data_IF_173700667267
#
_entry.id   IF_173700667267
#
_cell.length_a   1.000
_cell.length_b   1.000
_cell.length_c   1.000
_cell.angle_alpha   90.00
_cell.angle_beta   90.00
_cell.angle_gamma   90.00
#
_symmetry.space_group_name_H-M   'P 1'
#
loop_
_entity.id
_entity.type
_entity.pdbx_description
1 polymer ?
#
# COMPACT_ATOMS: atom_id res chain seq x y z
N UNK A 1 41.59 -19.85 -2.60
CA UNK A 1 40.53 -19.04 -2.61
C UNK A 1 39.20 -19.61 -3.14
N UNK A 2 38.25 -20.12 -2.50
CA UNK A 2 37.03 -20.87 -2.77
C UNK A 2 36.27 -19.87 -3.56
N UNK A 3 35.81 -19.49 -4.64
CA UNK A 3 34.50 -19.35 -5.07
C UNK A 3 33.30 -19.01 -4.60
N UNK A 4 32.69 -17.95 -4.43
CA UNK A 4 31.63 -18.14 -3.70
C UNK A 4 30.04 -18.90 -4.32
N UNK A 5 29.72 -19.73 -4.28
CA UNK A 5 28.62 -20.40 -4.33
C UNK A 5 27.12 -19.95 -5.14
N UNK A 6 27.48 -21.16 -6.10
CA UNK A 6 26.60 -20.47 -7.44
C UNK A 6 24.96 -20.19 -6.87
N UNK A 7 24.49 -20.41 -5.60
CA UNK A 7 23.46 -20.09 -4.94
C UNK A 7 22.62 -18.96 -4.37
N UNK A 8 24.41 -18.09 -3.96
CA UNK A 8 24.13 -16.57 -3.82
C UNK A 8 23.76 -15.46 -4.98
N UNK A 9 24.05 -16.26 -6.16
CA UNK A 9 23.90 -15.43 -7.37
C UNK A 9 22.20 -15.67 -7.48
N UNK A 10 22.16 -16.70 -6.84
CA UNK A 10 20.27 -16.54 -7.49
C UNK A 10 19.43 -16.01 -6.66
N UNK A 11 19.91 -15.52 -5.16
CA UNK A 11 18.84 -15.20 -4.27
C UNK A 11 19.49 -13.80 -4.47
N UNK A 12 20.23 -13.02 -5.08
CA UNK A 12 20.39 -11.71 -5.77
C UNK A 12 19.66 -11.25 -6.82
N UNK A 13 19.35 -12.40 -7.35
CA UNK A 13 18.82 -12.43 -8.74
C UNK A 13 16.83 -12.01 -8.55
N UNK A 14 16.85 -12.85 -7.53
CA UNK A 14 15.53 -12.80 -7.11
C UNK A 14 14.88 -11.44 -6.25
N UNK A 15 15.83 -11.35 -5.40
CA UNK A 15 15.86 -10.32 -4.74
C UNK A 15 15.76 -8.83 -5.81
N UNK A 16 16.46 -9.02 -6.99
CA UNK A 16 16.38 -8.51 -8.47
C UNK A 16 15.07 -7.97 -8.61
N UNK A 17 14.37 -9.03 -8.77
CA UNK A 17 13.36 -9.73 -9.84
C UNK A 17 11.88 -8.90 -8.80
N UNK A 18 12.11 -9.27 -7.43
CA UNK A 18 10.97 -8.63 -6.72
C UNK A 18 10.99 -7.51 -6.58
N UNK A 19 12.67 -6.89 -6.65
CA UNK A 19 12.60 -5.56 -6.49
C UNK A 19 12.71 -4.77 -7.57
N UNK A 20 12.90 -5.71 -8.90
CA UNK A 20 12.31 -4.85 -10.24
C UNK A 20 11.30 -4.55 -10.99
N UNK A 21 10.81 -5.54 -10.51
CA UNK A 21 9.14 -5.86 -10.36
C UNK A 21 8.80 -4.51 -9.73
N UNK A 22 8.95 -4.17 -8.38
CA UNK A 22 8.74 -3.17 -7.29
C UNK A 22 9.49 -1.84 -7.43
N UNK A 23 9.96 -1.27 -8.08
CA UNK A 23 11.26 -0.54 -7.89
C UNK A 23 11.66 0.52 -9.28
N UNK A 24 11.87 -0.21 -10.20
CA UNK A 24 12.54 0.31 -11.26
C UNK A 24 11.87 -0.23 -13.11
N UNK A 25 11.28 0.38 -13.43
CA UNK A 25 12.12 0.39 -14.78
C UNK A 25 12.91 2.01 -15.46
N UNK A 26 14.10 1.52 -15.77
CA UNK A 26 15.04 2.66 -16.41
C UNK A 26 13.94 3.35 -17.53
N UNK A 27 13.61 3.99 -17.50
CA UNK A 27 12.95 5.11 -18.57
C UNK A 27 14.14 5.41 -19.64
N UNK A 28 14.60 4.72 -20.47
CA UNK A 28 15.50 5.23 -21.47
C UNK A 28 15.36 6.74 -22.14
N UNK A 29 15.77 7.53 -21.45
CA UNK A 29 15.75 8.76 -21.91
C UNK A 29 16.30 8.92 -23.31
N UNK A 30 15.48 8.92 -24.10
CA UNK A 30 16.27 9.59 -25.54
C UNK A 30 15.87 10.76 -25.84
N UNK A 31 17.22 11.25 -25.88
CA UNK A 31 17.65 12.69 -25.94
C UNK A 31 16.79 13.27 -27.09
N UNK A 32 16.03 13.98 -27.50
CA UNK A 32 16.25 14.60 -28.95
C UNK A 32 16.47 16.18 -28.48
N UNK A 33 17.55 16.69 -29.04
CA UNK A 33 17.99 17.85 -29.35
C UNK A 33 17.05 18.51 -30.54
N UNK A 34 15.86 19.38 -29.90
CA UNK A 34 15.60 20.25 -30.98
C UNK A 34 15.04 21.83 -30.22
N UNK A 35 15.87 22.44 -30.12
CA UNK A 35 15.99 23.71 -30.16
C UNK A 35 14.21 24.57 -30.44
N UNK A 36 13.62 25.75 -29.75
CA UNK A 36 12.86 26.38 -30.12
C UNK A 36 12.61 27.50 -28.72
N UNK A 37 12.59 28.90 -29.24
CA UNK A 37 12.74 30.24 -28.42
C UNK A 37 11.25 30.31 -28.90
N UNK A 38 10.68 30.68 -27.70
CA UNK A 38 9.05 31.23 -27.77
C UNK A 38 8.43 31.86 -26.79
N UNK A 39 8.77 33.26 -26.65
CA UNK A 39 8.65 34.19 -26.00
C UNK A 39 7.47 34.73 -25.15
N UNK A 40 7.45 34.68 -23.79
CA UNK A 40 6.34 35.18 -22.88
C UNK A 40 4.98 36.19 -23.29
N UNK A 41 4.00 35.68 -22.61
CA UNK A 41 2.82 36.80 -22.83
C UNK A 41 2.03 36.37 -21.42
N UNK A 42 2.07 36.77 -20.15
CA UNK A 42 1.09 37.12 -18.78
C UNK A 42 0.26 37.34 -19.03
N UNK A 43 -1.51 37.34 -18.96
CA UNK A 43 -2.76 37.90 -18.33
C UNK A 43 -2.97 37.74 -17.24
N UNK A 44 -3.10 38.81 -16.48
CA UNK A 44 -3.66 39.27 -15.60
C UNK A 44 -5.00 38.40 -15.15
N UNK A 45 -5.14 38.12 -14.01
CA UNK A 45 -6.76 37.74 -13.45
C UNK A 45 -7.17 38.80 -12.70
N UNK A 46 -8.02 39.72 -12.45
CA UNK A 46 -8.72 40.71 -11.75
C UNK A 46 -9.66 39.62 -10.95
N UNK A 47 -10.19 39.30 -9.69
CA UNK A 47 -11.29 38.74 -9.25
C UNK A 47 -12.56 39.62 -9.06
N UNK A 48 -13.78 39.37 -8.95
CA UNK A 48 -15.11 39.75 -8.69
C UNK A 48 -14.99 39.54 -7.34
N UNK A 49 -15.23 40.76 -6.95
CA UNK A 49 -15.93 41.33 -5.36
C UNK A 49 -17.39 41.67 -5.59
N UNK A 50 -18.28 41.66 -5.32
CA UNK A 50 -19.03 41.81 -3.89
C UNK A 50 -20.67 41.47 -3.98
N UNK A 51 -20.72 40.67 -3.24
CA UNK A 51 -21.78 40.17 -2.03
C UNK A 51 -22.77 41.32 -1.65
N UNK A 52 -24.27 41.32 -2.58
CA UNK A 52 -25.27 42.35 -1.71
C UNK A 52 -26.25 41.43 -1.08
N UNK A 53 -26.23 41.29 0.33
CA UNK A 53 -26.97 41.23 0.76
C UNK A 53 -28.91 41.46 1.16
N UNK A 54 -29.65 40.34 0.85
CA UNK A 54 -30.92 40.81 1.06
C UNK A 54 -31.44 39.55 2.30
N UNK A 55 -31.66 39.80 3.66
CA UNK A 55 -32.49 39.21 4.76
C UNK A 55 -34.19 39.60 4.17
N UNK A 56 -34.79 38.25 3.95
CA UNK A 56 -36.22 38.03 4.84
C UNK A 56 -36.44 36.92 4.95
N UNK A 57 -37.74 36.70 5.57
CA UNK A 57 -37.52 35.46 6.78
C UNK A 57 -38.09 34.15 6.78
N UNK A 58 -37.59 33.53 7.59
CA UNK A 58 -37.93 31.57 7.79
C UNK A 58 -39.23 31.67 7.95
N UNK A 59 -39.61 30.82 6.83
CA UNK A 59 -41.24 29.77 6.72
C UNK A 59 -40.83 28.33 7.08
N UNK A 60 -40.91 27.70 8.15
CA UNK A 60 -40.41 26.45 8.09
C UNK A 60 -41.58 25.58 7.66
N UNK A 61 -41.13 24.54 6.47
CA UNK A 61 -42.24 23.73 6.34
C UNK A 61 -40.95 22.63 6.06
N UNK A 62 -41.39 21.67 7.15
CA UNK A 62 -40.83 20.31 7.01
C UNK A 62 -41.44 19.36 5.92
N UNK A 63 -40.89 19.23 4.62
CA UNK A 63 -40.88 18.07 3.89
C UNK A 63 -40.15 17.09 4.21
N UNK A 64 -39.73 16.53 4.35
CA UNK A 64 -38.67 14.83 4.74
C UNK A 64 -38.62 14.84 3.22
N UNK A 65 -37.76 15.27 2.51
CA UNK A 65 -36.90 14.65 1.44
C UNK A 65 -36.08 13.67 2.00
N UNK A 66 -36.05 13.06 1.79
CA UNK A 66 -35.31 11.33 1.71
C UNK A 66 -34.71 12.01 0.27
N UNK A 67 -33.37 11.80 0.48
CA UNK A 67 -32.53 11.74 -0.59
C UNK A 67 -32.61 10.46 -0.76
N UNK A 68 -33.03 9.99 -2.33
CA UNK A 68 -33.36 8.98 -3.27
C UNK A 68 -31.39 9.03 -3.43
N UNK A 69 -30.84 7.99 -2.45
CA UNK A 69 -29.65 7.49 -3.24
C UNK A 69 -29.95 7.31 -4.47
N UNK A 70 -29.55 7.93 -5.33
CA UNK A 70 -29.75 7.45 -6.64
C UNK A 70 -28.24 5.93 -6.56
N UNK A 71 -28.75 4.54 -6.78
CA UNK A 71 -28.23 3.58 -6.72
C UNK A 71 -27.40 3.93 -8.06
N UNK A 72 -25.96 4.56 -8.39
CA UNK A 72 -25.27 4.27 -9.16
C UNK A 72 -25.21 2.94 -9.61
N UNK A 73 -26.03 2.88 -10.94
CA UNK A 73 -25.64 1.57 -11.54
C UNK A 73 -24.03 1.70 -11.74
N UNK A 74 -23.02 0.69 -11.06
CA UNK A 74 -22.18 0.83 -11.33
C UNK A 74 -21.70 -0.61 -12.35
N UNK A 75 -21.86 -0.29 -13.45
CA UNK A 75 -21.50 -1.60 -13.91
C UNK A 75 -19.60 -2.31 -13.44
N UNK A 76 -19.95 -3.43 -12.92
CA UNK A 76 -18.72 -3.81 -12.89
C UNK A 76 -18.49 -5.06 -13.85
N UNK A 77 -17.07 -4.28 -14.20
CA UNK A 77 -16.34 -5.09 -15.02
C UNK A 77 -15.61 -6.06 -15.05
N UNK A 78 -16.09 -7.19 -15.24
CA UNK A 78 -15.55 -8.60 -15.01
C UNK A 78 -13.91 -8.39 -15.09
N UNK A 79 -12.86 -9.15 -14.48
CA UNK A 79 -11.83 -8.59 -14.66
C UNK A 79 -11.31 -10.44 -14.63
N UNK A 80 -11.27 -10.98 -16.14
CA UNK A 80 -10.67 -12.50 -16.58
C UNK A 80 -9.33 -12.24 -16.44
N UNK A 81 -8.50 -13.01 -16.32
CA UNK A 81 -7.27 -13.08 -16.63
C UNK A 81 -6.45 -11.93 -16.49
N UNK A 82 -6.80 -11.22 -15.23
CA UNK A 82 -6.31 -10.29 -14.91
C UNK A 82 -4.79 -10.42 -14.37
N UNK A 83 -4.26 -11.67 -13.53
CA UNK A 83 -3.30 -12.01 -13.17
C UNK A 83 -1.70 -11.85 -14.47
N UNK A 84 -2.37 -12.07 -15.78
CA UNK A 84 -1.26 -11.70 -16.82
C UNK A 84 -0.96 -9.91 -17.32
N UNK A 85 0.43 -10.51 -17.44
CA UNK A 85 0.92 -9.01 -17.64
C UNK A 85 0.82 -8.14 -16.31
N UNK A 86 0.61 -8.77 -15.37
CA UNK A 86 0.17 -7.60 -13.99
C UNK A 86 1.19 -7.63 -13.29
N UNK A 87 1.31 -6.86 -11.79
CA UNK A 87 2.30 -6.89 -10.79
C UNK A 87 1.14 -6.69 -9.70
N UNK A 88 1.40 -7.23 -8.52
CA UNK A 88 0.51 -6.62 -7.68
C UNK A 88 1.36 -5.25 -6.32
N UNK A 89 0.65 -4.53 -6.12
CA UNK A 89 1.39 -3.52 -5.11
C UNK A 89 0.61 -3.11 -4.25
N UNK A 90 -0.76 -3.32 -4.09
CA UNK A 90 -1.28 -3.55 -2.50
C UNK A 90 -2.31 -5.04 -2.65
N UNK A 91 -2.23 -5.21 -1.26
CA UNK A 91 -3.85 -6.05 -0.73
C UNK A 91 -3.89 -5.65 0.18
N UNK A 92 -5.67 -5.66 0.18
CA UNK A 92 -6.66 -5.20 1.29
C UNK A 92 -7.41 -6.13 1.53
N UNK A 93 -7.60 -6.61 3.38
CA UNK A 93 -9.33 -7.38 2.63
C UNK A 93 -10.52 -5.99 3.67
N UNK A 94 -11.55 -6.22 3.17
CA UNK A 94 -12.40 -5.52 3.05
C UNK A 94 -12.95 -5.66 5.09
N UNK A 95 -12.82 -4.63 5.63
CA UNK A 95 -13.20 -4.32 7.17
C UNK A 95 -14.55 -5.41 7.64
N UNK A 96 -15.47 -5.19 6.91
CA UNK A 96 -16.59 -5.65 7.00
C UNK A 96 -17.16 -6.99 6.73
N UNK A 97 -16.54 -7.41 5.48
CA UNK A 97 -16.58 -8.26 5.43
C UNK A 97 -15.43 -8.69 4.45
N UNK A 98 -14.64 -10.31 5.23
CA UNK A 98 -13.19 -10.71 5.34
C UNK A 98 -13.15 -11.49 3.92
N UNK A 99 -14.75 -12.09 3.43
CA UNK A 99 -14.60 -12.79 1.90
C UNK A 99 -13.92 -11.29 0.45
N UNK A 100 -14.22 -10.18 1.16
CA UNK A 100 -13.92 -9.44 -0.04
C UNK A 100 -12.48 -8.97 -0.12
N UNK A 101 -11.97 -9.28 -0.97
CA UNK A 101 -10.27 -7.90 -0.88
C UNK A 101 -9.98 -7.60 -2.51
N UNK A 102 -9.51 -6.79 -1.84
CA UNK A 102 -8.75 -5.54 -2.75
C UNK A 102 -7.53 -5.82 -3.10
N UNK A 103 -7.03 -5.92 -4.35
CA UNK A 103 -5.62 -6.20 -5.27
C UNK A 103 -5.25 -4.84 -5.97
N UNK A 104 -4.84 -3.91 -5.73
CA UNK A 104 -3.84 -2.73 -6.17
C UNK A 104 -3.26 -3.57 -6.96
N UNK A 105 -2.79 -2.83 -8.30
CA UNK A 105 -1.74 -3.84 -9.46
C UNK A 105 -1.54 -2.74 -10.34
N UNK A 106 -0.68 -2.93 -10.92
CA UNK A 106 0.20 -2.62 -12.00
C UNK A 106 -1.01 -1.86 -13.17
N UNK A 107 -1.85 -2.12 -13.63
CA UNK A 107 -3.01 -1.95 -14.37
C UNK A 107 -4.39 -1.76 -13.79
N UNK A 108 -4.08 -1.40 -12.27
CA UNK A 108 -5.43 -1.13 -12.16
C UNK A 108 -5.89 -1.71 -10.09
N UNK A 109 -7.14 -1.32 -10.04
CA UNK A 109 -7.54 -1.61 -8.76
C UNK A 109 -8.62 -3.07 -9.11
N UNK A 110 -8.63 -4.16 -7.99
CA UNK A 110 -9.17 -5.37 -8.59
C UNK A 110 -10.29 -5.63 -6.90
N UNK A 111 -11.62 -5.96 -7.08
CA UNK A 111 -12.30 -6.62 -5.97
C UNK A 111 -12.43 -7.94 -6.59
N UNK A 112 -11.76 -8.79 -5.69
CA UNK A 112 -12.54 -10.08 -5.76
C UNK A 112 -14.08 -10.00 -4.60
N UNK A 113 -14.81 -10.62 -4.91
CA UNK A 113 -16.57 -10.70 -4.48
C UNK A 113 -16.42 -11.91 -3.26
N UNK A 114 -18.00 -11.82 -2.94
CA UNK A 114 -18.01 -12.82 -1.91
C UNK A 114 -18.08 -14.32 -2.84
N UNK A 115 -18.62 -14.45 -3.86
CA UNK A 115 -18.82 -15.28 -4.70
C UNK A 115 -16.88 -15.37 -5.63
N UNK A 116 -16.67 -15.11 -5.26
CA UNK A 116 -15.33 -15.54 -5.81
C UNK A 116 -15.17 -14.51 -7.07
N UNK A 117 -15.86 -14.37 -7.83
CA UNK A 117 -15.72 -13.27 -9.03
C UNK A 117 -14.84 -12.38 -8.93
N UNK A 118 -13.71 -11.78 -10.23
CA UNK A 118 -13.12 -10.94 -10.19
C UNK A 118 -13.99 -9.48 -11.02
N UNK A 119 -13.40 -8.33 -10.67
CA UNK A 119 -14.08 -6.85 -10.89
C UNK A 119 -12.82 -5.84 -11.06
N UNK A 120 -12.91 -4.89 -11.85
CA UNK A 120 -12.20 -3.80 -11.96
C UNK A 120 -12.59 -3.44 -11.64
N UNK A 121 -12.23 -2.26 -10.47
CA UNK A 121 -12.60 -1.19 -10.12
C UNK A 121 -12.59 0.41 -10.39
N UNK A 122 -13.38 1.07 -10.32
CA UNK A 122 -13.49 2.76 -11.15
C UNK A 122 -13.17 2.39 -12.63
N UNK A 123 -13.77 3.72 -13.06
CA UNK A 123 -13.77 3.96 -14.66
C UNK A 123 -12.29 3.94 -15.05
N UNK A 124 -11.23 5.16 -14.45
CA UNK A 124 -10.01 5.14 -14.47
C UNK A 124 -8.95 4.15 -13.80
N UNK A 125 -8.37 3.47 -14.65
CA UNK A 125 -6.91 2.48 -14.07
C UNK A 125 -6.32 3.41 -14.31
N UNK A 126 -4.85 2.95 -12.97
CA UNK A 126 -3.81 3.26 -12.98
C UNK A 126 -2.79 2.50 -11.98
N UNK A 127 -1.89 2.53 -12.49
CA UNK A 127 -0.51 1.36 -11.67
C UNK A 127 -0.42 2.41 -10.12
N UNK A 128 -1.73 1.53 -9.62
CA UNK A 128 -2.08 1.99 -8.29
C UNK A 128 -0.82 1.59 -7.48
N UNK A 129 0.47 2.59 -6.73
CA UNK A 129 1.37 2.14 -6.05
C UNK A 129 1.34 3.03 -4.51
N UNK A 130 1.99 2.38 -3.54
CA UNK A 130 1.40 2.63 -1.71
C UNK A 130 0.15 2.70 -1.79
N UNK A 131 -0.61 1.58 -1.83
CA UNK A 131 -1.93 1.19 -1.74
C UNK A 131 -2.25 0.73 0.12
N UNK A 132 -3.04 1.48 0.62
CA UNK A 132 -3.74 0.81 1.78
C UNK A 132 -5.01 1.41 2.05
N UNK A 133 -5.96 0.31 2.67
CA UNK A 133 -7.40 0.77 3.14
C UNK A 133 -7.78 1.73 4.74
N UNK A 134 -8.63 2.12 4.71
CA UNK A 134 -8.51 2.96 6.34
C UNK A 134 -8.98 1.99 6.89
N UNK A 135 -8.44 1.95 8.29
CA UNK A 135 -8.53 0.93 9.21
C UNK A 135 -10.17 1.04 9.69
N UNK A 136 -10.76 1.86 9.75
CA UNK A 136 -11.72 2.17 10.15
C UNK A 136 -13.02 2.51 9.29
N UNK A 137 -12.76 2.65 8.28
CA UNK A 137 -13.55 3.13 7.20
C UNK A 137 -14.06 2.00 5.58
N UNK A 138 -13.83 1.25 5.84
CA UNK A 138 -14.30 0.01 4.86
C UNK A 138 -14.68 0.71 3.81
N UNK A 139 -14.94 1.99 3.39
CA UNK A 139 -15.39 2.64 1.86
C UNK A 139 -14.06 3.23 1.25
N UNK A 140 -13.30 3.82 2.01
CA UNK A 140 -12.14 4.71 2.35
C UNK A 140 -10.59 4.08 2.00
N UNK A 141 -10.14 4.51 0.67
CA UNK A 141 -8.92 3.63 0.81
C UNK A 141 -7.90 4.85 0.14
N UNK A 142 -6.32 4.62 -0.30
CA UNK A 142 -5.76 5.80 -0.14
C UNK A 142 -4.71 5.06 -1.07
N UNK A 143 -4.22 5.85 -2.12
CA UNK A 143 -3.09 5.76 -3.18
C UNK A 143 -2.18 6.09 -3.43
N UNK A 144 -1.26 6.18 -4.07
CA UNK A 144 -0.09 7.56 -5.27
C UNK A 144 0.02 6.45 -6.39
N UNK A 145 0.87 6.82 -7.15
CA UNK A 145 1.35 5.93 -8.64
C UNK A 145 1.51 6.58 -10.16
N UNK A 146 0.79 6.05 -10.78
CA UNK A 146 1.27 6.87 -12.21
C UNK A 146 -0.31 6.33 -12.77
N UNK A 147 -0.79 7.43 -13.70
CA UNK A 147 -1.76 6.99 -14.53
C UNK A 147 -1.09 6.93 -15.78
N UNK A 148 -2.00 6.14 -16.80
CA UNK A 148 -1.48 5.54 -17.50
C UNK A 148 -0.77 6.06 -18.91
N UNK A 149 -0.94 7.41 -19.10
CA UNK A 149 -0.60 8.21 -19.95
C UNK A 149 0.51 9.14 -19.17
N UNK A 150 1.15 8.57 -18.20
CA UNK A 150 2.42 8.90 -17.76
C UNK A 150 2.43 10.08 -16.85
N UNK A 151 3.46 10.35 -15.88
CA UNK A 151 3.69 11.38 -14.86
C UNK A 151 3.28 10.25 -13.58
N UNK A 152 2.65 11.43 -12.32
CA UNK A 152 2.64 10.79 -10.98
C UNK A 152 1.27 11.09 -10.43
N UNK A 153 0.83 10.63 -10.09
CA UNK A 153 -0.89 11.06 -9.10
C UNK A 153 -0.81 11.84 -8.29
N UNK A 154 0.26 11.86 -7.61
CA UNK A 154 0.47 12.20 -5.90
C UNK A 154 -0.22 11.53 -5.08
N UNK A 155 -0.14 11.78 -3.78
CA UNK A 155 -1.27 11.27 -2.63
C UNK A 155 -2.90 11.52 -2.61
N UNK A 156 -3.29 10.23 -3.04
CA UNK A 156 -4.75 10.33 -3.67
C UNK A 156 -5.62 9.78 -2.28
N UNK A 157 -6.65 9.77 -2.01
CA UNK A 157 -8.09 9.19 -1.57
C UNK A 157 -9.23 8.52 -2.39
N UNK A 158 -9.41 7.40 -2.09
CA UNK A 158 -11.08 7.00 -2.42
C UNK A 158 -12.20 6.87 -1.19
N UNK A 159 -13.26 7.61 -1.34
CA UNK A 159 -14.63 7.31 -0.20
C UNK A 159 -15.50 5.88 -0.79
N UNK A 160 -14.78 5.96 -1.87
CA UNK A 160 -16.05 4.67 -2.43
C UNK A 160 -15.78 3.58 -3.36
N UNK A 161 -14.48 3.03 -2.09
CA UNK A 161 -14.17 1.73 -2.57
C UNK A 161 -12.78 1.32 -3.95
N UNK A 162 -12.51 2.59 -4.11
CA UNK A 162 -12.00 2.66 -5.47
C UNK A 162 -12.58 3.19 -6.81
N UNK A 163 -13.90 3.50 -6.67
CA UNK A 163 -14.68 4.35 -7.74
C UNK A 163 -14.47 4.94 -8.38
N UNK A 164 -13.70 5.88 -7.61
CA UNK A 164 -12.88 7.53 -7.77
C UNK A 164 -11.72 7.55 -7.12
N UNK A 165 -10.94 8.19 -7.60
CA UNK A 165 -10.14 8.96 -6.84
C UNK A 165 -9.76 10.17 -6.93
N UNK A 166 -9.33 11.06 -5.87
CA UNK A 166 -8.94 12.80 -5.63
C UNK A 166 -7.89 12.80 -4.76
N UNK A 167 -7.08 13.61 -5.59
CA UNK A 167 -5.25 13.89 -4.98
C UNK A 167 -6.09 14.87 -3.92
N UNK A 168 -4.93 14.80 -2.75
CA UNK A 168 -5.43 15.38 -1.52
C UNK A 168 -4.27 15.85 -1.14
N UNK A 169 -3.16 15.29 -1.72
CA UNK A 169 -1.63 16.29 -0.78
C UNK A 169 -0.42 15.68 -2.36
N UNK A 170 0.75 16.11 -1.90
CA UNK A 170 1.85 15.63 -2.43
C UNK A 170 1.93 15.76 -4.09
N UNK A 171 1.79 16.37 -4.87
CA UNK A 171 1.20 16.70 -6.28
C UNK A 171 3.00 16.11 -6.79
N UNK A 172 2.28 14.78 -7.77
CA UNK A 172 3.64 14.23 -8.14
C UNK A 172 4.50 12.66 -7.35
N UNK A 173 4.18 12.57 -6.18
CA UNK A 173 4.59 11.52 -5.12
C UNK A 173 4.13 10.56 -5.83
N UNK A 174 5.05 9.68 -6.02
CA UNK A 174 5.05 8.09 -5.94
C UNK A 174 5.45 7.24 -4.62
N UNK A 175 4.43 6.68 -3.43
CA UNK A 175 5.02 6.05 -2.36
C UNK A 175 5.14 4.85 -2.98
N UNK A 176 6.08 3.64 -3.13
CA UNK A 176 6.33 2.83 -2.90
C UNK A 176 5.91 1.88 -1.42
N UNK A 177 6.13 2.40 -0.33
CA UNK A 177 5.79 2.45 0.54
C UNK A 177 4.62 2.90 1.18
N UNK A 178 3.96 2.36 1.89
CA UNK A 178 3.04 3.54 2.76
C UNK A 178 2.89 3.28 3.80
N UNK A 179 2.12 3.01 5.18
CA UNK A 179 1.46 2.86 5.89
C UNK A 179 0.67 4.03 6.95
N UNK A 180 -0.82 3.54 7.70
CA UNK A 180 -1.81 4.37 8.04
C UNK A 180 -1.73 3.37 9.55
N UNK A 181 -1.51 4.45 10.41
CA UNK A 181 -1.74 3.93 12.19
C UNK A 181 -3.26 3.49 12.44
N UNK A 182 -3.21 1.93 12.47
CA UNK A 182 -4.30 1.47 13.08
C UNK A 182 -5.14 2.18 13.92
N UNK A 183 -4.12 2.62 15.00
CA UNK A 183 -4.78 3.39 16.42
C UNK A 183 -5.72 4.53 15.96
N UNK A 184 -5.00 5.15 14.87
CA UNK A 184 -5.14 6.56 14.56
C UNK A 184 -5.15 7.13 13.29
N UNK A 185 -5.90 7.06 12.21
CA UNK A 185 -5.75 7.20 10.95
C UNK A 185 -5.63 8.45 10.13
N UNK A 186 -5.43 9.54 10.94
CA UNK A 186 -4.94 10.34 10.55
C UNK A 186 -3.69 10.55 10.44
N UNK A 187 -2.89 9.53 10.89
CA UNK A 187 -1.01 9.01 11.05
C UNK A 187 -0.67 8.60 9.93
N UNK A 188 0.51 8.87 9.05
CA UNK A 188 0.77 8.00 7.40
C UNK A 188 1.98 8.12 8.02
N UNK A 189 2.69 7.27 7.24
CA UNK A 189 3.78 7.29 6.84
C UNK A 189 4.25 6.91 5.40
N UNK A 190 5.48 7.38 4.74
CA UNK A 190 5.24 7.03 3.12
C UNK A 190 7.06 7.12 2.83
N UNK A 191 7.65 6.66 2.23
CA UNK A 191 8.48 6.21 1.63
C UNK A 191 8.32 6.14 -0.01
N UNK A 192 8.77 7.65 -0.88
CA UNK A 192 8.63 7.98 -2.22
C UNK A 192 9.66 7.10 -2.86
N UNK A 193 9.30 6.14 -4.23
CA UNK A 193 10.16 6.29 -5.11
C UNK A 193 10.82 7.72 -6.04
N UNK A 194 10.21 8.49 -6.19
CA UNK A 194 9.91 9.52 -6.52
C UNK A 194 9.13 10.82 -6.41
N UNK A 195 9.62 12.08 -6.95
CA UNK A 195 9.41 13.40 -5.86
C UNK A 195 10.09 13.08 -4.91
N UNK A 196 9.76 13.59 -4.20
CA UNK A 196 10.11 13.52 -2.69
C UNK A 196 11.33 13.06 -2.01
N UNK A 197 11.99 13.51 -1.45
CA UNK A 197 13.25 12.07 -0.72
C UNK A 197 12.95 11.91 0.24
N UNK A 198 13.43 10.59 0.98
CA UNK A 198 13.06 10.00 2.08
C UNK A 198 11.85 9.68 3.17
N UNK A 199 11.67 9.07 4.58
CA UNK A 199 10.32 8.75 4.83
C UNK A 199 9.91 10.16 5.31
N UNK A 200 8.55 10.01 5.05
CA UNK A 200 7.56 11.48 5.19
C UNK A 200 7.08 10.87 6.02
N UNK A 201 6.34 11.98 6.99
CA UNK A 201 5.06 11.97 7.95
C UNK A 201 3.94 12.45 7.86
N UNK A 202 3.01 12.37 8.21
CA UNK A 202 1.24 13.15 8.01
C UNK A 202 0.83 12.70 8.94
N UNK A 203 0.33 13.63 9.96
CA UNK A 203 -0.36 13.49 10.93
C UNK A 203 -2.24 14.14 11.22
N UNK A 204 -2.26 14.74 9.83
CA UNK A 204 -3.86 15.26 9.46
C UNK A 204 -4.19 14.66 8.58
N UNK A 205 -4.47 13.14 8.73
CA UNK A 205 -5.09 12.43 7.37
C UNK A 205 -4.09 12.74 5.59
N UNK A 206 -2.96 12.87 5.69
CA UNK A 206 -2.29 12.69 4.68
C UNK A 206 -2.32 14.27 3.57
N UNK A 207 -3.29 15.06 4.48
CA UNK A 207 -3.30 16.48 3.93
C UNK A 207 -1.76 17.41 4.25
N UNK A 208 -1.25 17.01 5.07
CA UNK A 208 0.10 17.74 4.85
C UNK A 208 1.34 16.45 5.12
N UNK A 209 2.73 16.57 4.69
CA UNK A 209 3.62 16.02 4.96
C UNK A 209 5.26 16.25 5.59
N UNK A 210 5.33 15.70 6.58
CA UNK A 210 6.86 16.11 7.01
C UNK A 210 7.99 15.55 6.63
N UNK A 211 8.86 15.81 6.13
CA UNK A 211 10.42 15.08 6.21
C UNK A 211 10.66 14.20 6.93
N UNK A 212 10.90 13.11 7.82
CA UNK A 212 11.77 12.26 8.63
C UNK A 212 13.20 12.73 8.96
N UNK A 213 13.68 12.40 10.38
CA UNK A 213 15.46 12.15 10.20
C UNK A 213 15.94 10.81 9.66
N UNK A 214 14.91 9.88 10.29
CA UNK A 214 15.61 8.88 10.09
C UNK A 214 16.81 8.05 10.08
N UNK A 215 17.45 8.45 11.57
CA UNK A 215 19.02 8.15 12.06
C UNK A 215 18.84 6.57 12.27
N UNK A 216 19.67 5.68 11.70
CA UNK A 216 19.66 4.59 12.25
C UNK A 216 19.43 3.88 10.98
N UNK A 217 18.47 4.19 9.96
CA UNK A 217 17.56 3.42 9.15
C UNK A 217 18.68 3.40 8.61
N UNK A 218 19.19 1.56 7.53
CA UNK A 218 20.63 1.38 7.28
C UNK A 218 20.39 1.09 5.86
N UNK A 219 19.19 0.86 5.43
CA UNK A 219 19.06 0.81 3.78
C UNK A 219 17.03 1.32 3.28
N UNK A 220 17.22 1.72 2.28
CA UNK A 220 15.67 1.82 1.61
C UNK A 220 14.81 0.53 1.89
N UNK A 221 13.17 1.13 2.69
CA UNK A 221 12.14 0.24 2.89
C UNK A 221 11.28 0.02 1.62
N UNK A 222 11.11 -1.62 1.63
CA UNK A 222 10.18 -1.63 0.72
C UNK A 222 9.06 -2.08 1.04
N UNK A 223 8.39 -2.44 2.31
CA UNK A 223 7.57 -2.12 3.28
C UNK A 223 7.67 -1.34 4.39
N UNK A 224 6.61 -0.98 4.66
CA UNK A 224 6.30 -0.06 6.20
C UNK A 224 5.28 -0.52 7.05
N UNK A 225 5.24 -0.76 8.47
CA UNK A 225 3.64 -1.16 8.51
C UNK A 225 3.61 -0.48 10.08
N UNK A 226 2.84 0.17 10.60
CA UNK A 226 2.60 0.58 11.93
C UNK A 226 1.97 -0.26 12.95
N UNK A 227 2.39 -0.25 14.20
CA UNK A 227 2.46 -1.18 15.30
C UNK A 227 0.58 -0.68 15.69
N UNK A 228 -0.30 -1.74 15.90
CA UNK A 228 -1.89 -1.43 16.09
C UNK A 228 -2.21 -0.78 17.15
N UNK A 229 -1.40 -0.42 17.78
CA UNK A 229 -1.91 0.53 19.25
C UNK A 229 -1.10 1.76 19.69
N UNK A 230 -0.35 1.91 18.79
CA UNK A 230 0.54 3.09 19.01
C UNK A 230 1.23 3.75 17.50
N UNK A 231 0.46 4.50 17.07
CA UNK A 231 1.34 5.71 16.07
C UNK A 231 2.21 6.12 15.78
N UNK A 232 3.00 6.37 16.49
CA UNK A 232 5.01 6.29 16.50
C UNK A 232 5.15 5.40 16.58
N UNK A 233 4.54 4.13 16.63
CA UNK A 233 5.77 2.60 16.57
C UNK A 233 5.55 1.60 15.03
N UNK A 234 6.54 2.22 14.36
CA UNK A 234 6.65 1.37 13.27
C UNK A 234 7.79 0.85 12.89
N UNK A 235 7.47 -0.19 11.58
CA UNK A 235 8.75 -1.05 11.32
C UNK A 235 8.84 -0.68 9.49
N UNK A 236 9.90 -1.23 9.39
CA UNK A 236 10.64 -0.96 7.92
C UNK A 236 11.45 -2.47 7.55
N UNK A 237 10.53 -2.90 6.50
CA UNK A 237 11.50 -4.17 5.95
C UNK A 237 12.72 -3.58 4.99
N UNK A 238 13.71 -3.98 4.86
CA UNK A 238 14.91 -3.75 3.95
C UNK A 238 15.49 -4.85 3.47
N UNK A 239 16.44 -4.62 2.49
CA UNK A 239 17.58 -6.00 2.68
C UNK A 239 18.06 -6.03 3.68
N UNK A 240 18.19 -5.02 4.24
CA UNK A 240 19.53 -5.34 5.82
C UNK A 240 18.66 -5.67 7.18
N UNK A 241 17.62 -5.74 6.67
CA UNK A 241 16.42 -6.48 7.62
C UNK A 241 16.10 -5.51 7.99
N UNK A 242 14.78 -6.16 9.22
CA UNK A 242 13.70 -5.21 9.77
C UNK A 242 13.88 -4.42 10.69
N UNK A 243 13.53 -3.33 10.29
CA UNK A 243 14.22 -1.90 11.00
C UNK A 243 13.28 -1.39 12.19
N UNK A 244 12.99 -0.86 13.47
CA UNK A 244 11.95 -0.30 14.02
C UNK A 244 11.96 0.43 14.74
N UNK A 245 11.11 1.49 15.07
CA UNK A 245 11.13 2.97 15.39
C UNK A 245 10.06 2.80 16.30
N UNK A 246 10.34 3.66 17.77
CA UNK A 246 9.62 4.44 18.47
C UNK A 246 9.14 5.75 18.67
N UNK A 247 9.60 6.31 17.61
CA UNK A 247 9.49 7.91 17.55
C UNK A 247 9.00 8.14 16.15
N UNK A 248 7.91 7.94 15.73
CA UNK A 248 7.19 8.50 14.23
C UNK A 248 8.52 8.47 13.45
N UNK A 249 9.53 7.55 13.37
CA UNK A 249 10.29 7.13 11.92
C UNK A 249 11.61 7.95 12.37
N UNK A 250 11.61 8.91 13.69
CA UNK A 250 13.15 9.77 13.77
C UNK A 250 14.26 8.82 13.74
N UNK A 251 14.34 7.38 14.75
CA UNK A 251 15.36 7.02 14.80
C UNK A 251 14.90 5.54 14.90
N UNK A 252 15.80 4.67 14.40
CA UNK A 252 15.17 3.53 13.94
C UNK A 252 16.77 2.12 14.75
N UNK A 253 16.19 1.19 15.02
CA UNK A 253 17.26 0.49 15.22
C UNK A 253 16.63 -1.22 14.45
N UNK A 254 17.97 -1.65 14.02
CA UNK A 254 17.93 -2.83 13.36
C UNK A 254 16.96 -4.05 14.50
N UNK A 255 16.03 -4.91 14.26
CA UNK A 255 15.70 -5.66 14.77
C UNK A 255 16.58 -7.27 14.59
N UNK A 256 17.29 -8.04 16.14
CA UNK A 256 18.34 -8.53 15.47
C UNK A 256 17.87 -10.16 15.12
N UNK A 257 18.80 -10.65 14.51
CA UNK A 257 18.22 -12.04 13.55
C UNK A 257 17.54 -11.71 12.27
N UNK A 258 17.03 -10.48 12.05
CA UNK A 258 16.56 -10.10 10.66
C UNK A 258 17.64 -10.08 9.36
N UNK A 259 18.42 -9.80 9.86
CA UNK A 259 19.38 -9.50 8.55
C UNK A 259 20.10 -10.57 7.63
N UNK A 260 19.62 -11.69 8.05
CA UNK A 260 19.93 -12.88 7.37
C UNK A 260 19.07 -13.26 6.23
N UNK A 261 17.50 -12.78 6.47
CA UNK A 261 16.53 -13.11 5.82
C UNK A 261 16.01 -12.29 5.85
N UNK A 262 15.49 -11.56 4.44
CA UNK A 262 15.16 -10.25 4.43
C UNK A 262 13.50 -10.43 4.70
N UNK A 263 12.82 -9.82 4.94
CA UNK A 263 11.47 -9.99 5.22
C UNK A 263 10.18 -9.30 3.97
N UNK A 264 9.79 -10.00 2.88
CA UNK A 264 9.35 -9.32 1.71
C UNK A 264 7.84 -8.57 1.70
N UNK A 265 7.52 -8.92 2.62
CA UNK A 265 5.89 -8.40 3.21
C UNK A 265 6.04 -8.92 4.84
N UNK A 266 5.35 -7.85 5.48
CA UNK A 266 5.04 -7.60 6.50
C UNK A 266 3.89 -7.40 6.92
N UNK A 267 2.37 -8.05 7.72
CA UNK A 267 1.61 -7.38 8.50
C UNK A 267 1.63 -8.18 9.68
N UNK A 268 0.89 -7.20 10.65
CA UNK A 268 0.81 -7.08 11.59
C UNK A 268 -0.37 -6.96 12.65
N UNK A 269 -1.00 -7.99 13.26
CA UNK A 269 -2.16 -7.89 14.53
C UNK A 269 -1.97 -7.48 16.03
N UNK A 270 -3.10 -7.08 16.43
CA UNK A 270 -2.79 -7.66 17.99
C UNK A 270 -3.68 -8.59 18.49
N UNK A 271 -2.40 -9.61 19.62
CA UNK A 271 -3.12 -10.61 20.22
C UNK A 271 -3.48 -10.40 21.87
N UNK A 272 -4.71 -9.85 22.17
CA UNK A 272 -4.10 -9.16 23.51
C UNK A 272 -3.40 -8.20 23.83
N UNK A 273 -2.04 -8.06 24.79
CA UNK A 273 -1.06 -7.25 24.78
C UNK A 273 -0.23 -7.67 24.00
N UNK A 274 0.31 -8.55 23.39
CA UNK A 274 1.08 -8.69 22.28
C UNK A 274 0.95 -8.08 20.73
N UNK A 275 1.69 -7.21 20.31
CA UNK A 275 1.97 -7.30 18.49
C UNK A 275 2.47 -8.80 18.29
N UNK A 276 1.59 -9.40 17.30
CA UNK A 276 1.42 -10.89 16.13
C UNK A 276 2.37 -9.97 14.88
N UNK A 277 3.38 -10.49 14.71
CA UNK A 277 3.59 -10.25 12.91
C UNK A 277 3.37 -11.67 12.25
N UNK A 278 2.62 -11.81 10.85
CA UNK A 278 3.55 -12.26 9.88
C UNK A 278 4.27 -11.46 8.78
N UNK A 279 5.09 -13.02 7.89
CA UNK A 279 6.20 -12.02 7.41
C UNK A 279 6.54 -13.48 6.38
N UNK A 280 7.10 -13.15 4.88
CA UNK A 280 7.78 -13.77 4.38
C UNK A 280 9.09 -13.74 4.57
N UNK A 281 9.68 -14.77 4.88
CA UNK A 281 11.27 -14.51 4.87
C UNK A 281 12.36 -15.48 4.19
N UNK A 282 12.84 -14.76 3.68
CA UNK A 282 13.87 -15.13 2.38
C UNK A 282 15.09 -15.99 3.19
N UNK A 283 14.93 -17.34 4.23
CA UNK A 283 15.39 -18.14 4.31
C UNK A 283 15.83 -19.01 3.68
N UNK A 284 17.52 -19.05 3.42
CA UNK A 284 17.87 -20.22 2.76
C UNK A 284 17.71 -21.72 2.54
N UNK A 285 17.93 -21.74 3.46
CA UNK A 285 16.88 -23.33 3.33
C UNK A 285 15.29 -23.94 3.61
N UNK A 286 14.56 -22.69 4.37
CA UNK A 286 13.26 -22.71 4.38
C UNK A 286 12.34 -20.96 3.82
N UNK A 287 12.56 -20.70 2.72
CA UNK A 287 11.69 -19.32 2.22
C UNK A 287 10.33 -19.55 2.40
N UNK A 288 9.47 -18.82 3.06
CA UNK A 288 7.46 -18.84 3.46
C UNK A 288 7.36 -18.08 4.55
N UNK A 289 6.41 -17.88 4.59
CA UNK A 289 5.28 -17.52 6.21
C UNK A 289 5.73 -17.53 7.35
N UNK A 290 6.34 -16.97 7.80
CA UNK A 290 6.79 -17.17 9.14
C UNK A 290 5.88 -16.05 10.37
N UNK A 291 5.58 -16.98 11.64
CA UNK A 291 4.66 -15.63 12.65
C UNK A 291 5.87 -15.79 13.84
N UNK A 292 5.36 -13.97 14.60
CA UNK A 292 6.16 -14.29 15.43
C UNK A 292 4.95 -13.16 16.18
N UNK A 293 5.46 -13.55 17.40
CA UNK A 293 4.42 -13.17 18.75
C UNK A 293 4.97 -12.46 20.02
N UNK A 294 6.44 -12.22 19.17
CA UNK A 294 7.22 -11.38 20.10
C UNK A 294 7.43 -9.76 19.82
N UNK A 295 7.25 -9.40 18.77
CA UNK A 295 7.62 -8.55 18.10
C UNK A 295 9.00 -8.28 17.04
N UNK A 296 8.67 -9.80 16.41
CA UNK A 296 9.98 -9.56 15.54
C UNK A 296 11.27 -10.39 16.09
N UNK A 297 11.42 -10.62 17.40
CA UNK A 297 12.36 -11.22 17.89
C UNK A 297 12.78 -12.30 17.45
N UNK A 298 11.56 -13.50 17.73
CA UNK A 298 11.41 -14.77 17.06
C UNK A 298 10.76 -15.11 16.05
N UNK A 299 10.56 -16.15 15.34
CA UNK A 299 9.63 -16.20 14.27
C UNK A 299 9.67 -18.04 14.30
N UNK A 300 8.34 -18.50 14.08
CA UNK A 300 8.07 -19.81 13.87
C UNK A 300 7.75 -19.93 12.41
N UNK A 301 7.61 -21.24 11.77
CA UNK A 301 7.19 -21.58 10.45
C UNK A 301 6.35 -21.84 10.41
N UNK A 302 5.41 -21.13 9.51
CA UNK A 302 4.18 -21.96 9.24
C UNK A 302 3.53 -22.02 7.78
N UNK A 303 4.08 -21.64 6.93
CA UNK A 303 4.08 -22.23 5.28
C UNK A 303 4.96 -21.73 4.13
N UNK A 304 5.58 -23.16 3.84
CA UNK A 304 6.59 -23.00 2.69
C UNK A 304 6.23 -23.10 1.73
N UNK A 305 4.89 -23.93 1.16
CA UNK A 305 4.87 -24.19 -0.34
C UNK A 305 3.56 -22.94 -0.74
N UNK A 306 4.29 -22.39 -1.40
CA UNK A 306 3.94 -20.78 -1.87
C UNK A 306 4.29 -20.48 -2.53
N UNK A 307 4.81 -21.52 -3.23
CA UNK A 307 5.07 -21.69 -4.68
C UNK A 307 5.73 -20.02 -5.47
N UNK A 308 6.22 -19.82 -4.66
CA UNK A 308 7.09 -18.55 -4.64
C UNK A 308 6.84 -17.67 -3.90
N UNK A 309 7.41 -16.04 -4.02
CA UNK A 309 7.71 -14.87 -3.03
C UNK A 309 6.45 -14.69 -2.92
N UNK A 310 5.67 -14.75 -1.49
CA UNK A 310 4.76 -13.55 -1.01
C UNK A 310 5.03 -12.45 -0.80
N UNK A 311 4.92 -11.83 -2.11
CA UNK A 311 4.94 -9.74 -2.34
C UNK A 311 4.22 -9.44 -1.34
N UNK A 312 2.56 -9.81 -0.61
CA UNK A 312 1.84 -8.87 0.32
C UNK A 312 0.73 -10.27 0.70
N UNK A 313 1.38 -9.80 2.27
CA UNK A 313 0.36 -10.09 3.35
C UNK A 313 -0.83 -9.37 3.89
N UNK A 314 -1.97 -9.57 4.24
CA UNK A 314 -2.92 -9.07 4.66
C UNK A 314 -3.54 -9.87 5.54
N UNK A 315 -4.18 -9.35 6.63
CA UNK A 315 -4.95 -9.69 7.96
C UNK A 315 -6.43 -9.32 8.27
N UNK A 316 -7.43 -10.35 8.15
CA UNK A 316 -8.87 -9.53 7.97
C UNK A 316 -8.98 -8.45 9.82
N UNK A 317 -9.34 -6.83 9.53
CA UNK A 317 -9.67 -6.16 10.46
C UNK A 317 -10.00 -6.62 11.83
N UNK A 318 -11.43 -7.45 11.54
CA UNK A 318 -12.32 -7.78 12.38
C UNK A 318 -12.68 -9.47 12.25
N UNK A 319 -11.31 -9.95 11.87
CA UNK A 319 -11.47 -11.12 11.49
C UNK A 319 -10.22 -11.86 11.67
N UNK A 320 -9.01 -11.62 12.61
CA UNK A 320 -8.01 -11.78 12.52
C UNK A 320 -7.34 -13.46 12.11
N UNK A 321 -8.04 -14.26 12.60
CA UNK A 321 -7.65 -15.86 12.10
C UNK A 321 -7.94 -15.94 10.13
N UNK A 322 -8.26 -14.90 9.83
CA UNK A 322 -8.36 -15.03 8.35
C UNK A 322 -7.36 -13.61 7.80
N UNK A 323 -6.26 -14.77 6.75
CA UNK A 323 -5.42 -14.08 6.55
C UNK A 323 -5.58 -14.28 4.37
N UNK A 324 -5.09 -13.04 3.80
CA UNK A 324 -4.82 -13.45 2.84
C UNK A 324 -3.07 -13.31 2.52
N UNK A 325 -2.84 -14.12 0.91
CA UNK A 325 -1.42 -13.84 0.75
C UNK A 325 -1.44 -13.61 -0.91
N UNK A 326 -0.85 -12.64 -1.82
CA UNK A 326 -0.62 -12.75 -3.12
C UNK A 326 1.28 -12.95 -2.94
N UNK A 327 1.21 -13.73 -4.37
CA UNK A 327 3.04 -14.20 -4.74
C UNK A 327 3.19 -13.21 -5.65
N UNK A 328 4.12 -13.13 -6.29
CA UNK A 328 5.03 -12.69 -7.34
C UNK A 328 4.25 -12.76 -8.75
N UNK A 329 3.60 -14.57 -8.87
CA UNK A 329 2.90 -14.80 -9.92
C UNK A 329 1.51 -14.68 -10.02
N UNK A 330 1.25 -13.51 -8.92
CA UNK A 330 -0.45 -12.75 -8.65
C UNK A 330 -1.28 -14.12 -8.45
N UNK A 331 -0.54 -15.23 -7.51
CA UNK A 331 -1.63 -16.15 -6.78
C UNK A 331 -1.83 -15.92 -5.86
N UNK A 332 -3.55 -16.09 -5.47
CA UNK A 332 -4.07 -15.50 -4.33
C UNK A 332 -4.16 -16.69 -3.86
N UNK A 333 -4.23 -16.47 -2.27
CA UNK A 333 -3.95 -17.41 -1.42
C UNK A 333 -5.03 -17.15 -0.17
N UNK A 334 -5.61 -17.60 0.61
CA UNK A 334 -6.48 -17.65 1.58
C UNK A 334 -6.17 -18.55 2.83
N UNK A 335 -5.84 -18.32 4.13
CA UNK A 335 -5.76 -18.50 5.47
C UNK A 335 -7.34 -18.87 6.36
N UNK A 336 -7.73 -19.07 6.94
CA UNK A 336 -8.88 -19.45 7.46
C UNK A 336 -7.97 -19.22 9.12
N UNK A 337 -7.02 -20.06 9.32
CA UNK A 337 -6.68 -20.68 10.83
C UNK A 337 -5.26 -20.25 11.21
N UNK A 338 -5.36 -18.13 11.33
CA UNK A 338 -3.63 -17.87 11.18
C UNK A 338 -2.75 -18.20 10.82
N UNK A 339 -3.25 -18.69 8.94
CA UNK A 339 -1.70 -18.84 8.57
C UNK A 339 -1.28 -20.52 8.78
N UNK A 340 -1.81 -21.65 9.77
CA UNK A 340 -1.58 -22.71 10.26
C UNK A 340 -1.91 -23.63 8.35
N UNK A 341 -2.53 -23.02 7.78
CA UNK A 341 -2.90 -23.95 6.76
C UNK A 341 -3.51 -22.57 5.14
N UNK A 342 -3.37 -22.66 4.27
CA UNK A 342 -3.40 -22.10 3.22
C UNK A 342 -4.14 -22.80 1.77
N UNK A 343 -5.14 -22.16 1.14
CA UNK A 343 -5.46 -22.52 -0.40
C UNK A 343 -5.77 -21.84 -0.93
N UNK A 344 -5.24 -21.38 -1.93
CA UNK A 344 -5.28 -21.20 -3.74
C UNK A 344 -6.62 -20.89 -3.85
N UNK A 345 -7.01 -19.95 -3.77
CA UNK A 345 -8.22 -18.96 -4.82
C UNK A 345 -8.28 -18.90 -6.16
N UNK A 346 -9.18 -19.64 -6.91
CA UNK A 346 -9.26 -18.53 -8.24
C UNK A 346 -9.86 -17.94 -8.51
#
# INVERSE_FOLDING_TARGET
MSQPDSKDHNMMKWMGIAMVACCALPIGVSFFLGGGLGVWFGRSIKPPTSNQSTNQPLSANQSTNQSQLKAVNVSLEKAGNWQANNHVHGLTVNRDNPNIIYVASHNGLLQRSETGEWFWMGKERADYMGFTADPINSARFYSSGHPHTGGNLGFQISENQGQDWKQISMPGVDFHAIAIAPSNPNVFYGWPASGAQGLHTSTDGGKTWVKVRMTGLGDTPFNLVVEPRNPEHLFATTRSGMYESTNSGNDWTLVANTQEAPIASLALQKEGNSTVMYGYRFLKSAPGVYRSSDGGKTWEKLWTETNGVVVKLAIAPNTPHILYAVNENNTVFQSQNEGNSWKELN
#
